data_IF_979759910991
#
_entry.id   IF_979759910991
#
_cell.length_a   1.000
_cell.length_b   1.000
_cell.length_c   1.000
_cell.angle_alpha   90.00
_cell.angle_beta   90.00
_cell.angle_gamma   90.00
#
_symmetry.space_group_name_H-M   'P 1'
#
loop_
_entity.id
_entity.type
_entity.pdbx_description
1 polymer ?
#
# COMPACT_ATOMS: atom_id res chain seq x y z
N UNK A 1 24.78 13.47 6.32
CA UNK A 1 24.26 13.59 7.96
C UNK A 1 22.70 14.29 7.73
N UNK A 2 22.01 13.88 8.65
CA UNK A 2 20.48 14.15 8.70
C UNK A 2 20.45 15.80 9.46
N UNK A 3 20.00 16.38 9.05
CA UNK A 3 19.54 18.09 9.95
C UNK A 3 18.31 18.60 10.04
N UNK A 4 17.74 18.84 10.91
CA UNK A 4 16.58 18.89 10.50
C UNK A 4 16.46 20.73 11.20
N UNK A 5 16.46 21.57 10.46
CA UNK A 5 16.26 23.52 10.60
C UNK A 5 15.71 24.01 9.91
N UNK A 6 15.94 25.50 10.25
CA UNK A 6 15.11 26.59 9.22
C UNK A 6 16.48 27.65 9.17
N UNK A 7 17.42 26.75 9.79
CA UNK A 7 18.40 27.96 9.79
C UNK A 7 19.43 28.49 7.67
N UNK A 8 18.72 29.61 7.34
CA UNK A 8 18.86 29.54 6.26
C UNK A 8 20.79 29.38 5.57
N UNK A 9 21.62 29.77 6.07
CA UNK A 9 22.48 29.16 6.33
C UNK A 9 23.43 27.93 6.13
N UNK A 10 22.29 27.29 6.86
CA UNK A 10 22.68 25.48 6.71
C UNK A 10 21.96 24.98 5.37
N UNK A 11 20.83 25.54 5.60
CA UNK A 11 19.65 24.84 4.01
C UNK A 11 20.80 25.41 2.66
N UNK A 12 21.29 26.87 2.77
CA UNK A 12 21.80 27.39 1.56
C UNK A 12 23.51 25.77 1.56
N UNK A 13 23.81 25.41 2.40
CA UNK A 13 24.60 24.46 2.22
C UNK A 13 24.77 23.07 2.22
N UNK A 14 23.37 22.96 2.40
CA UNK A 14 23.11 21.07 1.88
C UNK A 14 23.02 20.94 0.94
N UNK A 15 22.95 19.54 0.19
CA UNK A 15 23.14 18.73 -0.76
C UNK A 15 21.59 18.72 -0.92
N UNK A 16 20.85 18.50 -0.15
CA UNK A 16 19.40 18.06 -0.25
C UNK A 16 18.45 18.87 0.44
N UNK A 17 17.82 19.21 0.20
CA UNK A 17 16.99 20.45 0.94
C UNK A 17 15.30 19.59 0.83
N UNK A 18 14.74 18.91 2.01
CA UNK A 18 13.56 19.05 1.94
C UNK A 18 12.25 19.35 3.01
N UNK A 19 11.26 20.14 2.57
CA UNK A 19 10.27 20.33 3.16
C UNK A 19 10.53 21.77 3.81
N UNK A 20 11.34 22.75 3.35
CA UNK A 20 12.28 23.69 4.10
C UNK A 20 12.76 24.62 2.82
N UNK A 21 12.84 26.12 2.79
CA UNK A 21 13.35 26.92 1.92
C UNK A 21 12.72 27.56 1.17
N UNK A 22 11.39 27.18 0.99
CA UNK A 22 10.16 27.39 -0.09
C UNK A 22 10.91 27.43 -1.71
N UNK A 23 11.41 26.29 -1.98
CA UNK A 23 11.83 26.20 -3.28
C UNK A 23 12.26 24.78 -3.94
N UNK A 24 11.38 24.76 -4.95
CA UNK A 24 11.66 22.96 -5.91
C UNK A 24 12.45 22.92 -7.17
N UNK A 25 13.41 22.74 -6.78
CA UNK A 25 14.52 22.25 -8.13
C UNK A 25 15.37 20.88 -7.99
N UNK A 26 14.43 20.28 -8.32
CA UNK A 26 15.28 18.52 -8.38
C UNK A 26 16.34 18.44 -8.69
N UNK A 27 17.10 19.33 -9.54
CA UNK A 27 18.67 19.06 -9.92
C UNK A 27 19.51 19.90 -9.00
N UNK A 28 18.87 20.78 -8.73
CA UNK A 28 19.69 21.52 -7.41
C UNK A 28 19.34 20.55 -5.73
N UNK A 29 18.87 19.37 -5.79
CA UNK A 29 18.54 19.21 -4.63
C UNK A 29 17.54 19.95 -3.76
N UNK A 30 16.43 20.64 -4.45
CA UNK A 30 15.69 21.30 -3.48
C UNK A 30 13.92 20.92 -3.68
N UNK A 31 13.35 20.54 -2.44
CA UNK A 31 11.93 19.81 -2.56
C UNK A 31 11.47 19.95 -1.31
N UNK A 32 10.49 21.57 -1.71
CA UNK A 32 9.97 22.11 -0.67
C UNK A 32 8.47 22.31 -1.67
N UNK A 33 7.29 22.60 -1.38
CA UNK A 33 6.64 22.41 -1.94
C UNK A 33 5.63 24.12 -1.30
N UNK A 34 5.99 24.44 -0.19
CA UNK A 34 5.85 25.83 1.10
C UNK A 34 5.85 27.11 -0.46
N UNK A 35 6.44 27.02 -1.39
CA UNK A 35 6.00 28.11 -2.40
C UNK A 35 4.70 28.86 -3.20
N UNK A 36 4.63 29.71 -3.10
CA UNK A 36 3.29 30.57 -3.87
C UNK A 36 3.40 29.77 -5.24
N UNK A 37 1.84 29.09 -5.16
CA UNK A 37 1.38 28.22 -6.11
C UNK A 37 2.47 26.58 -6.10
N UNK A 38 2.59 26.28 -5.06
CA UNK A 38 2.94 24.79 -4.43
C UNK A 38 4.28 24.52 -5.54
N UNK A 39 4.03 23.07 -5.63
CA UNK A 39 5.30 22.57 -6.55
C UNK A 39 4.52 21.49 -8.00
N UNK A 40 3.59 21.97 -7.95
CA UNK A 40 2.80 21.19 -9.24
C UNK A 40 2.12 20.26 -8.53
N UNK A 41 1.44 19.52 -9.49
CA UNK A 41 0.42 18.35 -9.19
C UNK A 41 0.29 17.36 -10.16
N UNK A 42 -0.34 16.14 -9.70
CA UNK A 42 -0.43 15.17 -10.44
C UNK A 42 -1.49 15.07 -11.70
N UNK A 43 -1.48 14.12 -12.98
CA UNK A 43 -2.76 13.91 -13.76
C UNK A 43 -3.84 13.90 -12.82
N UNK A 44 -4.19 13.45 -11.75
CA UNK A 44 -5.61 13.33 -10.99
C UNK A 44 -5.90 14.86 -9.83
N UNK A 45 -5.16 15.45 -9.90
CA UNK A 45 -4.99 17.12 -9.14
C UNK A 45 -4.43 16.94 -8.17
N UNK A 46 -4.08 15.93 -7.53
CA UNK A 46 -3.61 15.50 -6.12
C UNK A 46 -2.32 16.46 -6.29
N UNK A 47 -1.93 17.58 -5.33
CA UNK A 47 -0.70 18.51 -5.16
C UNK A 47 0.47 17.50 -5.17
N UNK A 48 1.46 17.86 -5.01
CA UNK A 48 2.92 17.28 -4.51
C UNK A 48 3.43 17.83 -3.19
N UNK A 49 3.44 17.18 -2.42
CA UNK A 49 4.01 17.47 -1.10
C UNK A 49 5.58 17.37 -1.14
N UNK A 50 6.42 17.70 -0.30
CA UNK A 50 7.69 17.39 -0.23
C UNK A 50 8.15 16.03 -0.65
N UNK A 51 7.20 14.42 0.02
CA UNK A 51 7.19 13.63 -0.29
C UNK A 51 6.91 12.97 -1.70
N UNK A 52 5.93 14.18 -2.36
CA UNK A 52 5.82 13.24 -3.71
C UNK A 52 6.84 13.46 -4.84
N UNK A 53 7.75 15.01 -4.02
CA UNK A 53 8.73 15.44 -5.54
C UNK A 53 9.88 14.71 -4.86
N UNK A 54 10.21 13.95 -3.68
CA UNK A 54 11.25 13.18 -4.07
C UNK A 54 10.73 11.71 -4.28
N UNK A 55 9.85 11.10 -4.18
CA UNK A 55 9.03 10.21 -5.24
C UNK A 55 9.44 10.30 -6.66
N UNK A 56 9.16 11.33 -7.15
CA UNK A 56 9.21 12.01 -9.02
C UNK A 56 10.75 11.63 -9.02
N UNK A 57 11.28 12.47 -8.10
CA UNK A 57 12.65 12.24 -8.81
C UNK A 57 13.24 10.76 -8.42
N UNK A 58 13.28 9.97 -7.49
CA UNK A 58 13.83 8.90 -6.80
C UNK A 58 13.14 7.74 -6.95
N UNK A 59 11.85 7.53 -6.77
CA UNK A 59 11.34 6.59 -6.74
C UNK A 59 11.38 5.29 -7.72
N UNK A 60 11.49 5.50 -8.95
CA UNK A 60 11.74 4.49 -9.80
C UNK A 60 13.39 3.69 -9.46
N UNK A 61 14.54 4.67 -8.87
CA UNK A 61 15.62 4.45 -8.26
C UNK A 61 15.64 3.44 -7.15
N UNK A 62 14.67 4.40 -6.15
CA UNK A 62 14.55 3.23 -4.56
C UNK A 62 14.06 1.89 -5.04
N UNK A 63 13.19 1.57 -6.02
CA UNK A 63 12.41 0.85 -6.53
C UNK A 63 13.35 0.07 -7.53
N UNK A 64 14.68 0.06 -7.21
CA UNK A 64 15.78 -0.88 -8.70
C UNK A 64 15.41 -0.77 -9.95
N UNK A 65 15.02 0.21 -10.22
CA UNK A 65 14.42 0.44 -11.51
C UNK A 65 13.42 -0.12 -11.99
N UNK A 66 12.67 -0.37 -11.22
CA UNK A 66 11.07 -1.36 -11.48
C UNK A 66 10.14 -0.17 -11.29
N UNK A 67 9.56 0.71 -12.72
CA UNK A 67 8.88 1.89 -12.79
C UNK A 67 7.16 1.77 -12.69
N UNK A 68 7.09 0.19 -12.67
CA UNK A 68 5.91 -0.60 -12.38
C UNK A 68 5.52 -0.45 -10.89
N UNK A 69 6.25 -0.98 -9.80
CA UNK A 69 6.55 -0.96 -8.43
C UNK A 69 6.79 0.46 -7.72
N UNK A 70 7.22 1.84 -8.63
CA UNK A 70 7.40 2.84 -8.15
C UNK A 70 6.16 3.78 -8.40
N UNK A 71 5.40 3.09 -9.66
CA UNK A 71 4.08 3.45 -9.71
C UNK A 71 2.92 3.26 -9.00
N UNK A 72 2.75 2.02 -8.50
CA UNK A 72 2.35 0.82 -7.37
C UNK A 72 2.43 1.74 -6.03
N UNK A 73 3.86 2.17 -5.74
CA UNK A 73 3.82 2.74 -4.17
C UNK A 73 3.39 4.55 -4.25
N UNK A 74 3.65 5.00 -5.35
CA UNK A 74 3.25 6.49 -5.77
C UNK A 74 1.43 6.33 -5.57
N UNK A 75 1.09 5.49 -6.43
CA UNK A 75 -0.34 5.68 -6.23
C UNK A 75 -1.39 5.24 -5.05
N UNK A 76 -0.79 4.10 -4.47
CA UNK A 76 -1.27 3.70 -2.77
C UNK A 76 -0.36 4.03 -1.55
N UNK A 77 0.31 4.52 -1.47
CA UNK A 77 1.14 5.43 -0.24
C UNK A 77 1.22 6.77 -0.90
N UNK A 78 2.56 7.51 -1.62
CA UNK A 78 2.66 9.05 -1.65
C UNK A 78 1.30 9.42 -1.80
N UNK A 79 0.83 9.31 -3.05
CA UNK A 79 0.04 10.48 -3.59
C UNK A 79 -1.18 10.70 -2.12
N UNK A 80 -1.74 9.62 -1.35
CA UNK A 80 -2.56 9.65 -0.25
C UNK A 80 -1.90 10.49 0.49
N UNK A 81 -0.24 10.37 1.19
CA UNK A 81 -0.16 11.51 2.08
C UNK A 81 0.37 12.80 1.92
N UNK A 82 0.60 12.88 0.24
CA UNK A 82 0.47 14.30 -0.30
C UNK A 82 -0.50 14.93 -0.47
N UNK A 83 -2.04 13.78 -1.18
CA UNK A 83 -2.90 14.66 -0.49
C UNK A 83 -4.07 15.64 0.74
N UNK A 84 -2.85 14.25 1.83
CA UNK A 84 -3.35 14.84 3.01
C UNK A 84 -2.36 16.25 3.25
N UNK A 85 -1.40 15.74 3.19
CA UNK A 85 -0.20 17.19 3.37
C UNK A 85 -0.97 18.46 2.61
N UNK A 86 -1.04 18.36 1.53
CA UNK A 86 -1.76 19.68 1.18
C UNK A 86 -3.21 19.70 1.39
N UNK A 87 -3.56 19.27 1.81
CA UNK A 87 -5.06 19.72 2.30
C UNK A 87 -6.12 19.32 1.25
N UNK A 88 -5.76 18.76 0.77
CA UNK A 88 -6.78 17.69 -0.19
C UNK A 88 -7.24 16.66 0.20
N UNK A 89 -7.95 16.68 1.19
CA UNK A 89 -8.96 15.54 1.50
C UNK A 89 -10.09 15.38 1.30
N UNK A 90 -10.65 15.49 -0.30
CA UNK A 90 -11.95 15.08 -0.48
C UNK A 90 -11.43 13.33 -1.12
N UNK A 91 -12.44 12.28 -0.52
CA UNK A 91 -11.91 11.05 -1.01
C UNK A 91 -11.49 10.12 0.06
N UNK A 92 -10.74 11.06 1.14
CA UNK A 92 -9.91 10.44 1.95
C UNK A 92 -10.37 9.89 2.86
N UNK A 93 -10.41 8.32 3.36
CA UNK A 93 -11.15 7.85 4.41
C UNK A 93 -11.16 8.24 5.99
N UNK A 94 -12.20 8.66 6.56
CA UNK A 94 -11.79 9.10 8.07
C UNK A 94 -11.30 7.93 8.74
N UNK A 95 -10.32 8.61 9.46
CA UNK A 95 -9.67 7.62 10.67
C UNK A 95 -8.59 7.72 10.86
N UNK A 96 -7.60 6.94 11.92
CA UNK A 96 -5.73 7.23 11.90
C UNK A 96 -5.14 7.28 10.84
N UNK A 97 -4.77 8.10 10.43
CA UNK A 97 -3.64 8.19 9.06
C UNK A 97 -2.13 7.72 9.34
N UNK A 98 -1.57 7.48 8.52
CA UNK A 98 0.05 7.50 8.64
C UNK A 98 0.51 8.64 9.27
N UNK A 99 0.22 9.44 8.44
CA UNK A 99 0.71 10.93 8.93
C UNK A 99 0.14 11.45 10.45
N UNK A 100 -0.64 11.10 10.87
CA UNK A 100 -1.17 11.33 12.41
C UNK A 100 -0.51 10.35 13.16
N UNK A 101 -0.34 8.93 12.53
CA UNK A 101 0.65 7.75 13.62
C UNK A 101 1.63 8.36 13.60
N UNK A 102 2.85 8.87 12.35
CA UNK A 102 3.69 9.49 12.80
C UNK A 102 3.94 10.41 13.49
N UNK A 103 2.58 11.47 13.38
CA UNK A 103 3.24 12.69 14.44
C UNK A 103 2.91 12.26 15.71
N UNK A 104 2.33 11.24 16.17
CA UNK A 104 2.40 11.05 17.76
C UNK A 104 4.17 10.42 18.42
N UNK A 105 5.12 10.55 17.93
CA UNK A 105 6.41 9.99 17.73
C UNK A 105 6.88 11.49 18.74
N UNK A 106 6.48 12.77 18.05
CA UNK A 106 7.00 14.21 18.91
C UNK A 106 6.05 14.12 20.46
N UNK A 107 6.94 14.71 20.90
CA UNK A 107 6.87 15.01 22.42
C UNK A 107 5.39 15.81 22.73
N UNK A 108 4.60 15.16 23.54
CA UNK A 108 3.44 16.57 24.17
C UNK A 108 3.78 17.76 24.56
N UNK A 109 3.20 18.90 24.39
CA UNK A 109 3.56 20.07 25.40
C UNK A 109 3.71 20.08 26.62
N UNK A 110 3.72 18.97 27.45
CA UNK A 110 3.72 18.29 28.90
C UNK A 110 5.02 18.02 29.34
N UNK A 111 5.88 17.27 27.85
CA UNK A 111 7.05 16.82 28.30
C UNK A 111 8.03 17.34 27.55
N UNK A 112 9.23 17.36 28.46
CA UNK A 112 10.38 17.64 28.36
C UNK A 112 11.12 16.57 27.16
N UNK A 113 10.70 16.72 25.57
CA UNK A 113 11.27 15.94 25.08
C UNK A 113 12.17 15.73 23.97
N UNK A 114 13.53 15.28 23.94
CA UNK A 114 14.35 14.88 22.71
C UNK A 114 13.40 15.25 20.89
N UNK A 115 13.28 16.48 20.52
CA UNK A 115 12.57 16.29 19.20
C UNK A 115 13.60 15.98 18.19
N UNK A 116 15.06 15.87 18.36
CA UNK A 116 15.46 15.50 17.47
C UNK A 116 15.74 13.48 17.36
N UNK A 117 15.99 13.27 18.40
CA UNK A 117 15.89 11.96 18.91
C UNK A 117 14.17 11.36 18.97
N UNK A 118 13.11 11.63 18.94
CA UNK A 118 11.65 11.87 18.00
C UNK A 118 11.70 11.44 16.52
N UNK A 119 12.52 12.55 15.93
CA UNK A 119 11.99 12.50 14.68
C UNK A 119 12.95 11.12 14.38
N UNK A 120 14.12 11.14 14.74
CA UNK A 120 15.17 9.86 13.87
C UNK A 120 13.77 8.60 14.34
N UNK A 121 13.30 8.29 15.68
CA UNK A 121 12.90 7.26 15.37
C UNK A 121 11.49 7.26 14.48
N UNK A 122 10.60 8.19 14.17
CA UNK A 122 9.82 8.55 13.17
C UNK A 122 10.55 8.16 11.84
N UNK A 123 11.46 8.81 11.40
CA UNK A 123 12.48 8.57 10.12
C UNK A 123 12.38 6.85 10.23
N UNK A 124 12.84 5.98 10.92
CA UNK A 124 13.52 4.55 11.17
C UNK A 124 11.58 4.13 11.21
N UNK A 125 10.91 3.99 11.35
CA UNK A 125 9.22 4.21 11.68
C UNK A 125 8.65 4.36 10.24
N UNK A 126 9.04 5.27 9.72
CA UNK A 126 8.28 5.44 8.04
C UNK A 126 9.26 4.74 7.51
N UNK A 127 10.36 4.98 7.23
CA UNK A 127 11.51 3.83 6.23
C UNK A 127 10.90 2.53 6.24
N UNK A 128 10.45 2.22 7.59
CA UNK A 128 9.96 0.36 7.86
C UNK A 128 8.71 0.28 7.46
N UNK A 129 8.15 1.52 7.12
CA UNK A 129 6.59 1.08 6.34
C UNK A 129 6.69 0.96 4.54
N UNK A 130 8.17 2.45 4.73
CA UNK A 130 7.80 2.45 2.76
C UNK A 130 8.67 1.48 2.07
N UNK A 131 9.33 0.53 2.99
CA UNK A 131 9.89 -0.82 2.72
C UNK A 131 9.44 -1.90 2.51
N UNK A 132 8.00 -1.99 3.44
CA UNK A 132 6.81 -3.06 3.23
C UNK A 132 6.52 -2.21 2.07
N UNK A 133 5.93 -1.49 1.97
CA UNK A 133 5.17 -0.71 0.66
C UNK A 133 5.72 -1.26 -0.82
N UNK A 134 6.62 -1.03 -0.93
CA UNK A 134 7.67 -1.71 -1.98
C UNK A 134 7.68 -2.92 -1.79
N UNK A 135 7.83 -4.00 -1.31
CA UNK A 135 7.99 -4.94 -1.19
C UNK A 135 6.52 -5.59 -1.44
N UNK A 136 5.59 -5.34 -0.92
CA UNK A 136 4.44 -5.33 -1.16
C UNK A 136 3.78 -5.32 -2.53
N UNK A 137 4.36 -3.93 -3.21
CA UNK A 137 4.04 -3.77 -4.71
C UNK A 137 4.71 -4.76 -5.71
N UNK A 138 6.29 -5.23 -5.39
CA UNK A 138 6.71 -5.68 -6.10
C UNK A 138 6.32 -7.19 -6.13
N UNK A 139 5.81 -8.19 -4.68
CA UNK A 139 4.98 -9.26 -4.96
C UNK A 139 3.97 -8.93 -5.43
N UNK A 140 3.09 -7.96 -5.53
CA UNK A 140 1.81 -8.12 -6.02
C UNK A 140 1.97 -8.12 -7.87
N UNK A 141 3.15 -7.17 -8.53
CA UNK A 141 3.36 -7.21 -9.47
C UNK A 141 3.82 -8.66 -9.92
N UNK A 142 4.63 -9.08 -9.30
CA UNK A 142 5.51 -10.53 -9.50
C UNK A 142 4.26 -11.74 -9.64
N UNK A 143 3.36 -11.76 -8.65
CA UNK A 143 1.83 -12.61 -8.62
C UNK A 143 1.63 -12.57 -10.23
N UNK A 144 1.49 -11.43 -10.61
CA UNK A 144 0.85 -11.52 -11.73
C UNK A 144 0.77 -12.93 -12.91
N UNK A 145 1.71 -12.72 -13.04
CA UNK A 145 2.01 -14.37 -14.24
C UNK A 145 1.36 -15.55 -14.07
N UNK A 146 1.56 -15.21 -12.46
CA UNK A 146 1.41 -16.90 -11.82
C UNK A 146 -0.11 -17.31 -11.37
N UNK A 147 -0.92 -16.02 -11.50
CA UNK A 147 -2.39 -15.72 -11.28
C UNK A 147 -3.14 -15.74 -12.51
N UNK A 148 -2.39 -14.88 -13.48
CA UNK A 148 -3.03 -15.25 -14.90
C UNK A 148 -2.95 -16.51 -15.80
N UNK A 149 -1.54 -17.34 -15.80
CA UNK A 149 -1.30 -18.83 -15.99
C UNK A 149 -2.43 -19.99 -15.26
N UNK A 150 -2.64 -19.29 -14.08
CA UNK A 150 -3.54 -20.01 -13.24
C UNK A 150 -5.60 -19.65 -14.01
N UNK A 151 -5.82 -18.81 -14.46
CA UNK A 151 -6.92 -18.48 -15.14
C UNK A 151 -6.80 -18.99 -16.27
N UNK A 152 -6.03 -18.72 -17.11
CA UNK A 152 -5.66 -19.83 -18.49
C UNK A 152 -5.60 -21.26 -18.26
N UNK A 153 -5.12 -21.75 -17.44
CA UNK A 153 -5.12 -23.17 -16.95
C UNK A 153 -6.19 -23.72 -16.28
N UNK A 154 -7.81 -22.37 -15.58
CA UNK A 154 -8.80 -23.45 -14.84
C UNK A 154 -9.54 -24.24 -16.08
N UNK A 155 -9.71 -25.69 -15.35
CA UNK A 155 -10.63 -26.86 -15.69
C UNK A 155 -12.29 -25.80 -15.71
N UNK A 156 -12.60 -25.20 -14.59
CA UNK A 156 -13.62 -24.41 -14.26
C UNK A 156 -13.54 -22.99 -14.40
N UNK A 157 -13.80 -21.88 -15.20
CA UNK A 157 -13.27 -20.61 -15.02
C UNK A 157 -13.89 -20.11 -13.90
N UNK A 158 -14.79 -20.51 -13.57
CA UNK A 158 -15.55 -19.81 -12.02
C UNK A 158 -14.74 -20.65 -10.77
N UNK A 159 -13.89 -21.11 -10.69
CA UNK A 159 -12.90 -21.91 -10.25
C UNK A 159 -11.10 -21.60 -10.27
N UNK A 160 -10.53 -20.60 -9.72
CA UNK A 160 -8.88 -20.84 -9.59
C UNK A 160 -8.39 -21.22 -8.81
N UNK A 161 -7.18 -21.97 -9.66
CA UNK A 161 -6.59 -23.28 -8.08
C UNK A 161 -5.42 -22.45 -8.59
N UNK A 162 -4.81 -22.27 -7.73
CA UNK A 162 -3.16 -21.97 -7.12
C UNK A 162 -2.50 -22.89 -6.42
N UNK A 163 -1.10 -23.26 -7.08
CA UNK A 163 -0.12 -23.80 -6.41
C UNK A 163 0.33 -23.54 -5.23
N UNK A 164 -0.17 -22.38 -4.24
CA UNK A 164 0.45 -21.73 -3.56
C UNK A 164 -0.02 -20.48 -3.36
N UNK A 165 0.10 -20.01 -2.33
CA UNK A 165 -1.01 -18.72 -2.37
C UNK A 165 0.11 -17.48 -2.26
N UNK A 166 -0.53 -16.68 -3.52
CA UNK A 166 -0.18 -15.57 -4.27
C UNK A 166 -1.31 -14.45 -4.29
N UNK A 167 -0.89 -13.20 -4.03
CA UNK A 167 -1.96 -12.17 -4.29
C UNK A 167 -2.40 -11.98 -5.28
N UNK A 168 -3.94 -12.56 -5.05
CA UNK A 168 -4.51 -12.79 -6.58
C UNK A 168 -5.75 -11.89 -6.78
N UNK A 169 -6.04 -11.39 -5.68
CA UNK A 169 -7.69 -10.14 -5.71
C UNK A 169 -7.38 -9.27 -7.43
N UNK A 170 -6.44 -8.75 -7.67
CA UNK A 170 -6.06 -7.65 -8.26
C UNK A 170 -6.23 -8.15 -9.52
N UNK A 171 -5.72 -9.37 -9.71
CA UNK A 171 -5.20 -10.30 -10.97
C UNK A 171 -6.46 -10.56 -11.57
N UNK A 172 -7.41 -11.62 -11.08
CA UNK A 172 -8.32 -12.21 -11.05
C UNK A 172 -9.35 -11.03 -11.51
N UNK A 173 -9.60 -9.68 -10.42
CA UNK A 173 -10.41 -9.04 -10.81
C UNK A 173 -10.28 -8.14 -12.32
N UNK A 174 -9.18 -7.75 -12.38
CA UNK A 174 -8.84 -7.50 -14.22
C UNK A 174 -9.11 -8.53 -15.46
N UNK A 175 -8.76 -9.89 -14.74
CA UNK A 175 -8.85 -10.65 -16.09
C UNK A 175 -9.62 -11.94 -15.99
N UNK A 176 -10.05 -11.81 -14.92
CA UNK A 176 -11.52 -13.10 -14.98
C UNK A 176 -12.89 -12.50 -14.35
N UNK A 177 -14.18 -12.15 -15.56
CA UNK A 177 -15.56 -12.22 -15.02
C UNK A 177 -16.51 -13.03 -14.29
N UNK A 178 -15.79 -14.12 -14.80
CA UNK A 178 -16.70 -15.26 -14.59
C UNK A 178 -16.04 -16.30 -12.99
N UNK A 179 -14.53 -16.15 -12.76
CA UNK A 179 -14.14 -16.14 -11.31
C UNK A 179 -14.91 -15.71 -10.34
N UNK A 180 -15.58 -17.08 -9.64
CA UNK A 180 -16.56 -16.72 -8.54
C UNK A 180 -15.54 -17.31 -6.92
N UNK A 181 -14.36 -18.20 -7.09
CA UNK A 181 -13.85 -18.96 -5.78
C UNK A 181 -12.24 -19.02 -6.55
N UNK A 182 -11.48 -18.99 -5.38
CA UNK A 182 -10.46 -18.96 -5.59
C UNK A 182 -9.97 -19.92 -4.35
N UNK A 183 -9.24 -20.36 -4.87
CA UNK A 183 -8.75 -21.95 -3.98
C UNK A 183 -6.68 -21.86 -4.14
N UNK A 184 -6.14 -22.14 -2.74
CA UNK A 184 -4.95 -22.08 -2.56
C UNK A 184 -4.31 -23.15 -1.49
N UNK A 185 -3.53 -23.46 -1.43
CA UNK A 185 -2.72 -24.36 0.18
C UNK A 185 -2.45 -22.92 0.59
N UNK A 186 -2.49 -23.16 2.50
CA UNK A 186 -2.09 -22.27 3.38
C UNK A 186 -0.85 -23.22 3.62
N UNK A 187 -0.30 -22.30 4.72
CA UNK A 187 1.40 -22.43 4.87
C UNK A 187 1.45 -23.48 5.74
N UNK A 188 0.42 -23.78 6.28
CA UNK A 188 -0.30 -24.76 7.42
C UNK A 188 -0.15 -26.43 6.55
N UNK A 189 -0.59 -26.57 4.96
CA UNK A 189 -0.18 -27.30 4.37
C UNK A 189 -1.90 -27.64 3.99
N UNK A 190 -2.99 -26.91 4.43
CA UNK A 190 -3.92 -27.04 4.19
C UNK A 190 -4.83 -26.23 3.15
N UNK A 191 -5.85 -26.56 2.59
CA UNK A 191 -6.61 -25.64 1.29
C UNK A 191 -7.27 -24.75 1.56
N UNK A 192 -7.45 -23.71 1.28
CA UNK A 192 -8.92 -22.84 1.55
C UNK A 192 -9.24 -21.76 0.30
N UNK A 193 -10.84 -21.91 0.58
CA UNK A 193 -11.10 -21.51 -0.57
C UNK A 193 -11.69 -20.09 -0.23
N UNK A 194 -11.82 -19.06 -1.41
CA UNK A 194 -12.00 -17.56 -1.13
C UNK A 194 -12.86 -17.53 -1.66
N UNK A 195 -13.59 -16.33 -1.28
CA UNK A 195 -14.82 -15.86 -2.38
C UNK A 195 -14.02 -14.65 -3.39
N UNK A 196 -14.91 -14.52 -4.69
CA UNK A 196 -14.39 -13.14 -5.45
C UNK A 196 -15.12 -11.93 -5.13
N UNK A 197 -14.41 -11.18 -4.62
CA UNK A 197 -15.48 -10.24 -4.50
C UNK A 197 -15.62 -9.02 -5.40
N UNK A 198 -17.09 -8.71 -5.44
CA UNK A 198 -18.02 -8.30 -6.01
C UNK A 198 -16.87 -6.98 -6.89
N UNK A 199 -16.14 -6.28 -5.96
CA UNK A 199 -15.39 -4.89 -6.08
C UNK A 199 -14.25 -5.26 -5.29
N UNK A 200 -13.00 -5.29 -5.73
CA UNK A 200 -12.21 -4.67 -4.99
C UNK A 200 -12.48 -3.45 -3.51
N UNK A 201 -11.87 -4.10 -2.53
CA UNK A 201 -12.23 -3.53 -1.15
C UNK A 201 -13.41 -3.62 -0.66
N UNK A 202 -14.28 -4.50 -1.62
CA UNK A 202 -15.92 -4.77 -0.68
C UNK A 202 -15.80 -5.95 -0.13
N UNK A 203 -16.67 -5.97 1.01
CA UNK A 203 -16.56 -7.35 1.54
C UNK A 203 -18.63 -8.02 0.58
N UNK A 204 -18.88 -7.51 -0.33
CA UNK A 204 -20.13 -8.22 -1.04
C UNK A 204 -18.81 -9.07 -2.17
N UNK A 205 -19.74 -9.96 -2.29
CA UNK A 205 -19.12 -11.41 -3.07
C UNK A 205 -19.76 -11.62 -4.55
N UNK A 206 -19.18 -12.17 -5.70
CA UNK A 206 -19.43 -12.26 -6.66
C UNK A 206 -20.37 -13.48 -6.40
N UNK A 207 -20.23 -14.42 -5.55
CA UNK A 207 -21.09 -15.19 -5.34
C UNK A 207 -20.70 -15.57 -4.11
N UNK A 208 -21.36 -15.45 -2.71
CA UNK A 208 -20.87 -16.40 -1.73
C UNK A 208 -21.12 -17.57 -1.48
N UNK A 209 -20.33 -18.74 -0.29
CA UNK A 209 -20.48 -19.56 -0.30
C UNK A 209 -22.26 -20.07 0.36
N UNK A 210 -22.41 -21.15 0.67
CA UNK A 210 -23.75 -21.45 1.15
C UNK A 210 -24.11 -21.33 2.50
N UNK A 211 -25.06 -20.30 2.60
CA UNK A 211 -25.29 -19.61 4.27
C UNK A 211 -25.70 -20.66 5.22
N UNK A 212 -25.54 -21.94 5.09
CA UNK A 212 -26.09 -23.45 5.54
C UNK A 212 -24.82 -23.85 6.23
N UNK A 213 -23.03 -23.07 5.55
CA UNK A 213 -22.01 -23.27 6.09
C UNK A 213 -21.41 -22.36 7.08
N UNK A 214 -22.00 -21.26 7.19
CA UNK A 214 -21.65 -19.97 8.14
C UNK A 214 -21.52 -20.17 9.25
N UNK A 215 -19.92 -20.00 9.86
CA UNK A 215 -20.08 -20.30 11.22
C UNK A 215 -19.91 -21.56 11.97
N UNK A 216 -20.32 -22.55 10.45
CA UNK A 216 -19.59 -24.10 10.94
C UNK A 216 -18.52 -24.64 11.02
N UNK A 217 -17.99 -25.73 11.96
CA UNK A 217 -16.56 -26.35 12.08
C UNK A 217 -16.71 -27.78 12.00
N UNK A 218 -15.07 -28.10 12.09
CA UNK A 218 -15.02 -29.52 11.96
C UNK A 218 -16.47 -30.39 11.49
N UNK A 219 -16.66 -31.50 12.75
CA UNK A 219 -17.94 -32.49 12.41
C UNK A 219 -19.44 -32.13 11.89
N UNK A 220 -19.72 -30.81 11.91
CA UNK A 220 -20.86 -30.49 11.66
C UNK A 220 -20.55 -29.43 10.23
N UNK A 221 -20.01 -28.84 9.82
CA UNK A 221 -19.22 -28.64 8.72
C UNK A 221 -19.03 -29.79 7.13
N UNK A 222 -18.07 -31.13 8.22
CA UNK A 222 -18.33 -32.28 7.20
C UNK A 222 -19.33 -32.50 6.80
N UNK A 223 -20.91 -32.54 7.96
CA UNK A 223 -21.72 -33.58 7.37
C UNK A 223 -22.58 -32.36 6.44
N UNK A 224 -22.13 -31.38 6.37
CA UNK A 224 -23.06 -30.46 5.19
C UNK A 224 -22.31 -30.27 4.25
N UNK A 225 -21.13 -30.23 3.82
CA UNK A 225 -19.97 -30.27 2.55
C UNK A 225 -20.27 -31.46 2.42
N UNK A 226 -20.21 -32.55 2.89
CA UNK A 226 -19.56 -34.00 2.35
C UNK A 226 -18.35 -34.32 2.17
N UNK A 227 -17.24 -33.21 2.93
CA UNK A 227 -16.03 -33.29 2.88
C UNK A 227 -15.31 -33.61 4.31
N UNK A 228 -14.62 -34.43 4.07
CA UNK A 228 -14.53 -35.20 5.57
C UNK A 228 -12.96 -34.51 6.57
N UNK A 229 -12.82 -33.60 5.96
CA UNK A 229 -11.38 -32.71 6.50
C UNK A 229 -11.55 -31.30 6.45
N UNK A 230 -12.89 -31.05 6.20
CA UNK A 230 -13.68 -29.20 6.29
C UNK A 230 -13.85 -29.27 7.76
N UNK A 231 -12.14 -27.93 8.11
CA UNK A 231 -12.21 -27.33 9.26
C UNK A 231 -13.08 -26.33 9.78
N UNK A 232 -13.54 -25.10 9.05
CA UNK A 232 -14.30 -24.06 9.20
C UNK A 232 -14.92 -23.21 8.22
N UNK A 233 -15.84 -22.54 8.05
CA UNK A 233 -16.20 -22.08 7.39
C UNK A 233 -17.16 -20.48 8.09
#
# INVERSE_FOLDING_TARGET
>A
TLIRTRDLDKIAKADIVIDVGGEYDADAGRFDHHQRGGAGERENGIPYSSFGLIWKKYGVEICDGNTEVAHSVDSGLVSTIDAIDCGHVEGVAQGISLSQTISMFNPTWQEDGDFDACFEEAVAFASRILDRFIASADGGISARSIVAEAIENAEDPRVIVLKQYTPWKRTVHSLSEEALYVVYPSDSGQWRIQTVPAELGSFEDRKSLPKTWAGLSDKELQDVTGLDDAMFC
#
